data_IF_807051977887
#
_entry.id   IF_807051977887
#
_cell.length_a   1.000
_cell.length_b   1.000
_cell.length_c   1.000
_cell.angle_alpha   90.00
_cell.angle_beta   90.00
_cell.angle_gamma   90.00
#
_symmetry.space_group_name_H-M   'P 1'
#
loop_
_entity.id
_entity.type
_entity.pdbx_description
1 polymer ?
2 non-polymer ?
3 non-polymer ?
4 water ?
#
# COMPACT_ATOMS: atom_id res chain seq x y z
N UNK A 1 15.89 6.13 26.20
CA UNK A 1 16.24 5.62 24.88
C UNK A 1 15.52 6.41 23.77
N UNK A 2 14.22 6.16 23.62
CA UNK A 2 13.50 6.74 22.48
C UNK A 2 13.41 8.26 22.61
N UNK A 3 13.27 8.78 23.83
CA UNK A 3 13.17 10.22 24.01
C UNK A 3 14.51 10.92 23.82
N UNK A 4 15.60 10.17 23.71
CA UNK A 4 16.93 10.73 23.50
C UNK A 4 17.34 10.75 22.03
N UNK A 5 16.48 10.25 21.15
CA UNK A 5 16.79 10.24 19.71
C UNK A 5 16.53 11.62 19.13
N UNK A 6 17.50 12.24 18.45
CA UNK A 6 17.27 13.59 17.91
C UNK A 6 16.08 13.67 16.97
N UNK A 7 15.85 12.64 16.15
CA UNK A 7 14.72 12.67 15.23
C UNK A 7 13.40 12.69 15.98
N UNK A 8 13.32 11.96 17.10
CA UNK A 8 12.10 11.96 17.89
C UNK A 8 11.84 13.35 18.46
N UNK A 9 12.90 14.04 18.90
CA UNK A 9 12.71 15.38 19.44
C UNK A 9 12.23 16.35 18.37
N UNK A 10 12.72 16.20 17.14
CA UNK A 10 12.23 17.02 16.04
C UNK A 10 10.78 16.72 15.73
N UNK A 11 10.41 15.43 15.68
CA UNK A 11 9.03 15.06 15.42
C UNK A 11 8.12 15.45 16.58
N UNK A 12 8.65 15.44 17.81
CA UNK A 12 7.87 15.84 18.98
C UNK A 12 7.57 17.34 19.01
N UNK A 13 8.13 18.11 18.08
CA UNK A 13 7.72 19.47 17.86
C UNK A 13 6.48 19.57 16.99
N UNK A 14 5.65 18.55 16.97
CA UNK A 14 4.43 18.54 16.18
C UNK A 14 3.37 17.77 16.93
N UNK A 15 2.14 18.28 16.88
CA UNK A 15 0.99 17.61 17.50
C UNK A 15 0.26 16.76 16.47
N UNK A 16 1.01 15.82 15.90
CA UNK A 16 0.54 14.96 14.83
C UNK A 16 0.79 13.50 15.18
N UNK A 17 0.65 13.15 16.46
CA UNK A 17 0.99 11.83 16.96
C UNK A 17 -0.26 11.00 17.16
N UNK A 18 -0.17 9.72 16.84
CA UNK A 18 -1.21 8.75 17.10
C UNK A 18 -0.59 7.54 17.78
N UNK A 19 -1.43 6.60 18.18
CA UNK A 19 -1.00 5.29 18.61
C UNK A 19 -1.64 4.27 17.67
N UNK A 20 -1.02 3.10 17.58
CA UNK A 20 -1.54 2.07 16.69
C UNK A 20 -1.60 0.74 17.41
N UNK A 21 -2.50 -0.12 16.95
CA UNK A 21 -2.64 -1.49 17.43
C UNK A 21 -2.72 -2.43 16.24
N UNK A 22 -2.11 -3.61 16.38
CA UNK A 22 -2.14 -4.61 15.33
C UNK A 22 -3.47 -5.34 15.36
N UNK A 23 -4.24 -5.24 14.27
CA UNK A 23 -5.51 -5.93 14.12
C UNK A 23 -5.51 -6.64 12.78
N UNK A 24 -5.68 -7.97 12.83
CA UNK A 24 -5.55 -8.85 11.65
C UNK A 24 -4.13 -8.70 11.12
N UNK A 25 -3.92 -8.30 9.86
CA UNK A 25 -2.59 -8.13 9.31
C UNK A 25 -2.25 -6.67 9.03
N UNK A 26 -2.93 -5.74 9.69
CA UNK A 26 -2.70 -4.32 9.47
C UNK A 26 -2.68 -3.60 10.81
N UNK A 27 -2.06 -2.41 10.81
CA UNK A 27 -1.90 -1.58 11.99
C UNK A 27 -2.86 -0.41 11.90
N UNK A 28 -3.77 -0.32 12.85
CA UNK A 28 -4.85 0.68 12.84
C UNK A 28 -4.43 1.83 13.75
N UNK A 29 -4.49 3.08 13.28
CA UNK A 29 -4.18 4.22 14.15
C UNK A 29 -5.35 4.62 15.04
N UNK A 30 -5.03 5.05 16.25
CA UNK A 30 -6.02 5.46 17.22
C UNK A 30 -5.73 6.85 17.75
N UNK A 31 -6.80 7.59 18.04
CA UNK A 31 -6.78 8.85 18.76
C UNK A 31 -6.23 8.58 20.16
N UNK A 32 -5.06 9.12 20.50
CA UNK A 32 -4.46 8.80 21.80
C UNK A 32 -5.18 9.40 22.99
N UNK A 33 -6.18 10.25 22.78
CA UNK A 33 -6.85 10.96 23.86
C UNK A 33 -8.18 10.34 24.25
N UNK A 34 -8.86 9.67 23.31
CA UNK A 34 -10.12 8.99 23.60
C UNK A 34 -10.12 7.53 23.21
N UNK A 35 -9.06 7.02 22.59
CA UNK A 35 -8.97 5.61 22.25
C UNK A 35 -9.83 5.17 21.08
N UNK A 36 -10.46 6.10 20.39
CA UNK A 36 -11.21 5.78 19.18
C UNK A 36 -10.29 5.77 17.97
N UNK A 37 -10.75 5.11 16.90
CA UNK A 37 -10.00 5.09 15.65
C UNK A 37 -9.78 6.51 15.16
N UNK A 38 -8.58 6.76 14.62
CA UNK A 38 -8.16 8.10 14.26
C UNK A 38 -8.11 8.25 12.74
N UNK A 39 -8.61 9.37 12.24
CA UNK A 39 -8.52 9.68 10.83
C UNK A 39 -7.14 10.26 10.52
N UNK A 40 -6.61 9.90 9.35
CA UNK A 40 -5.33 10.43 8.91
C UNK A 40 -5.40 11.87 8.41
N UNK A 41 -6.60 12.46 8.37
CA UNK A 41 -6.76 13.82 7.84
C UNK A 41 -7.50 14.76 8.79
N UNK A 42 -7.91 14.30 9.97
CA UNK A 42 -8.53 15.17 10.95
C UNK A 42 -7.49 15.54 12.00
N UNK A 43 -6.99 16.77 12.04
CA UNK A 43 -5.91 17.11 12.97
C UNK A 43 -6.27 16.99 14.45
N UNK A 44 -7.55 17.10 14.81
CA UNK A 44 -7.95 17.00 16.21
C UNK A 44 -8.16 15.56 16.68
N UNK A 45 -7.93 14.58 15.81
CA UNK A 45 -7.91 13.19 16.21
C UNK A 45 -6.52 12.74 16.66
N UNK A 46 -5.52 13.61 16.56
CA UNK A 46 -4.16 13.30 16.94
C UNK A 46 -3.87 13.95 18.29
N UNK A 47 -2.62 13.86 18.73
CA UNK A 47 -2.16 14.49 19.95
C UNK A 47 -0.68 14.82 19.83
N UNK A 48 -0.13 15.45 20.87
CA UNK A 48 1.31 15.59 20.92
C UNK A 48 1.92 14.31 21.47
N UNK A 49 3.25 14.24 21.54
CA UNK A 49 3.89 12.99 21.93
C UNK A 49 3.59 12.66 23.40
N UNK A 50 3.44 13.66 24.26
CA UNK A 50 3.05 13.39 25.64
C UNK A 50 1.70 12.69 25.70
N UNK A 51 0.74 13.18 24.92
CA UNK A 51 -0.59 12.57 24.89
C UNK A 51 -0.54 11.17 24.27
N UNK A 52 0.25 11.01 23.21
CA UNK A 52 0.38 9.71 22.56
C UNK A 52 1.00 8.68 23.50
N UNK A 53 2.00 9.07 24.28
CA UNK A 53 2.64 8.13 25.18
C UNK A 53 1.72 7.77 26.34
N UNK A 54 0.94 8.74 26.82
CA UNK A 54 -0.03 8.44 27.88
C UNK A 54 -1.16 7.56 27.35
N UNK A 55 -1.60 7.81 26.11
CA UNK A 55 -2.64 6.97 25.54
C UNK A 55 -2.14 5.58 25.20
N UNK A 56 -0.87 5.47 24.79
CA UNK A 56 -0.26 4.16 24.58
C UNK A 56 -0.36 3.31 25.83
N UNK A 57 -0.08 3.91 26.99
CA UNK A 57 -0.20 3.18 28.25
C UNK A 57 -1.66 2.94 28.58
N UNK A 58 -2.50 3.98 28.43
CA UNK A 58 -3.89 3.90 28.87
C UNK A 58 -4.68 2.83 28.13
N UNK A 59 -4.42 2.67 26.84
CA UNK A 59 -5.23 1.76 26.03
C UNK A 59 -4.49 0.48 25.65
N UNK A 60 -3.26 0.30 26.12
CA UNK A 60 -2.51 -0.90 25.81
C UNK A 60 -2.16 -1.04 24.33
N UNK A 61 -1.87 0.07 23.66
CA UNK A 61 -1.52 0.02 22.25
C UNK A 61 -0.13 -0.61 22.06
N UNK A 62 0.22 -0.86 20.80
CA UNK A 62 1.49 -1.49 20.47
C UNK A 62 2.60 -0.50 20.14
N UNK A 63 2.29 0.75 19.81
CA UNK A 63 3.37 1.68 19.47
C UNK A 63 2.81 3.03 19.08
N UNK A 64 3.74 3.94 18.81
CA UNK A 64 3.43 5.31 18.41
C UNK A 64 3.36 5.42 16.90
N UNK A 65 2.60 6.42 16.42
CA UNK A 65 2.57 6.74 15.02
C UNK A 65 2.65 8.24 14.83
N UNK A 66 2.98 8.65 13.60
CA UNK A 66 3.10 10.07 13.28
C UNK A 66 2.44 10.32 11.94
N UNK A 67 1.52 11.27 11.90
CA UNK A 67 0.72 11.55 10.70
C UNK A 67 1.43 12.63 9.89
N UNK A 68 1.67 12.33 8.61
CA UNK A 68 2.30 13.29 7.73
C UNK A 68 1.27 14.23 7.13
N UNK A 69 1.62 15.51 7.07
CA UNK A 69 0.79 16.53 6.47
C UNK A 69 1.60 17.29 5.43
N UNK A 70 0.89 17.87 4.46
CA UNK A 70 1.56 18.62 3.41
C UNK A 70 2.36 19.79 3.98
N UNK A 71 1.95 20.32 5.13
CA UNK A 71 2.58 21.53 5.67
C UNK A 71 3.88 21.23 6.40
N UNK A 72 3.98 20.08 7.08
CA UNK A 72 5.22 19.74 7.77
C UNK A 72 6.29 19.37 6.75
N UNK A 73 7.57 19.41 7.15
CA UNK A 73 8.66 19.16 6.19
C UNK A 73 9.01 17.70 5.93
N UNK A 74 8.32 16.74 6.52
CA UNK A 74 8.80 15.36 6.55
C UNK A 74 8.32 14.53 5.35
N UNK A 75 9.21 13.65 4.90
CA UNK A 75 8.91 12.63 3.91
C UNK A 75 9.18 11.27 4.53
N UNK A 76 8.26 10.33 4.29
CA UNK A 76 8.35 8.97 4.81
C UNK A 76 8.72 8.00 3.71
N UNK A 77 9.88 7.35 3.85
CA UNK A 77 10.35 6.33 2.92
C UNK A 77 10.30 5.00 3.65
N UNK A 78 9.55 4.04 3.10
CA UNK A 78 9.34 2.74 3.71
C UNK A 78 10.00 1.68 2.84
N UNK A 79 10.97 0.96 3.40
CA UNK A 79 11.68 -0.11 2.71
C UNK A 79 11.15 -1.43 3.22
N UNK A 80 10.32 -2.09 2.42
CA UNK A 80 9.64 -3.32 2.84
C UNK A 80 10.52 -4.53 2.57
N UNK A 81 10.62 -5.41 3.58
CA UNK A 81 11.23 -6.73 3.43
C UNK A 81 12.65 -6.66 2.88
N UNK A 82 13.45 -5.74 3.41
CA UNK A 82 14.82 -5.53 2.94
C UNK A 82 15.87 -6.07 3.91
N UNK A 83 15.47 -6.55 5.08
CA UNK A 83 16.40 -7.03 6.08
C UNK A 83 16.32 -8.55 6.21
N UNK A 84 17.46 -9.16 6.51
CA UNK A 84 17.49 -10.60 6.77
C UNK A 84 17.14 -10.86 8.23
N UNK A 85 17.35 -12.10 8.68
CA UNK A 85 17.01 -12.46 10.06
C UNK A 85 17.92 -11.76 11.06
N UNK A 86 19.14 -11.42 10.67
CA UNK A 86 20.07 -10.69 11.51
C UNK A 86 19.99 -9.17 11.31
N UNK A 87 18.87 -8.68 10.79
CA UNK A 87 18.63 -7.25 10.60
C UNK A 87 19.73 -6.58 9.77
N UNK A 88 20.28 -7.31 8.81
CA UNK A 88 21.21 -6.78 7.83
C UNK A 88 20.51 -6.64 6.48
N UNK A 89 20.87 -5.60 5.74
CA UNK A 89 20.21 -5.31 4.47
C UNK A 89 20.55 -6.39 3.46
N UNK A 90 19.53 -6.92 2.79
CA UNK A 90 19.69 -8.02 1.84
C UNK A 90 19.29 -7.66 0.41
N UNK A 91 18.76 -6.45 0.18
CA UNK A 91 18.40 -6.00 -1.16
C UNK A 91 19.41 -4.97 -1.63
N UNK A 92 19.91 -5.15 -2.85
CA UNK A 92 20.95 -4.26 -3.37
C UNK A 92 20.43 -2.85 -3.59
N UNK A 93 19.19 -2.73 -4.08
CA UNK A 93 18.61 -1.41 -4.27
C UNK A 93 18.49 -0.67 -2.94
N UNK A 94 18.16 -1.41 -1.87
CA UNK A 94 18.03 -0.79 -0.56
C UNK A 94 19.40 -0.36 -0.02
N UNK A 95 20.41 -1.22 -0.18
CA UNK A 95 21.76 -0.83 0.21
C UNK A 95 22.21 0.42 -0.54
N UNK A 96 21.83 0.55 -1.81
CA UNK A 96 22.20 1.72 -2.58
C UNK A 96 21.48 2.97 -2.09
N UNK A 97 20.16 2.85 -1.85
CA UNK A 97 19.38 3.99 -1.38
C UNK A 97 19.95 4.55 -0.09
N UNK A 98 20.29 3.66 0.86
CA UNK A 98 20.83 4.11 2.13
C UNK A 98 22.19 4.78 1.95
N UNK A 99 22.94 4.41 0.92
CA UNK A 99 24.21 5.08 0.66
C UNK A 99 23.99 6.50 0.13
N UNK A 100 22.89 6.73 -0.59
CA UNK A 100 22.65 8.00 -1.25
C UNK A 100 21.67 8.89 -0.50
N UNK A 101 20.82 8.32 0.33
CA UNK A 101 19.89 9.08 1.17
C UNK A 101 20.24 8.76 2.62
N UNK A 102 21.04 9.62 3.24
CA UNK A 102 21.48 9.44 4.61
C UNK A 102 20.66 10.34 5.52
N UNK A 103 19.77 9.75 6.30
CA UNK A 103 18.90 10.48 7.21
C UNK A 103 18.46 9.52 8.30
N UNK A 104 17.54 9.96 9.15
CA UNK A 104 17.03 9.12 10.23
C UNK A 104 16.51 7.81 9.68
N UNK A 105 16.99 6.70 10.24
CA UNK A 105 16.62 5.37 9.78
C UNK A 105 16.37 4.48 10.98
N UNK A 106 15.23 3.79 10.97
CA UNK A 106 14.84 2.89 12.05
C UNK A 106 14.31 1.59 11.46
N UNK A 107 14.38 0.54 12.26
CA UNK A 107 13.82 -0.76 11.88
C UNK A 107 12.31 -0.74 12.11
N UNK A 108 11.56 -1.21 11.12
CA UNK A 108 10.10 -1.20 11.15
C UNK A 108 9.60 -2.21 12.18
N UNK A 109 8.33 -2.10 12.58
CA UNK A 109 7.82 -2.98 13.65
C UNK A 109 7.94 -4.47 13.35
N UNK A 110 7.79 -4.90 12.09
CA UNK A 110 7.92 -6.32 11.79
C UNK A 110 9.37 -6.80 11.85
N UNK A 111 10.34 -5.90 11.85
CA UNK A 111 11.73 -6.25 12.04
C UNK A 111 12.52 -6.55 10.77
N UNK A 112 11.86 -6.59 9.60
CA UNK A 112 12.55 -6.91 8.36
C UNK A 112 12.52 -5.77 7.36
N UNK A 113 12.07 -4.59 7.78
CA UNK A 113 12.05 -3.42 6.92
C UNK A 113 12.67 -2.22 7.61
N UNK A 114 12.78 -1.13 6.85
CA UNK A 114 13.35 0.09 7.38
C UNK A 114 12.43 1.28 7.10
N UNK A 115 12.45 2.25 7.99
CA UNK A 115 11.87 3.56 7.78
C UNK A 115 12.98 4.59 7.68
N UNK A 116 12.89 5.46 6.68
CA UNK A 116 13.78 6.61 6.57
C UNK A 116 12.91 7.86 6.59
N UNK A 117 13.27 8.81 7.44
CA UNK A 117 12.55 10.07 7.56
C UNK A 117 13.48 11.19 7.12
N UNK A 118 13.02 11.99 6.16
CA UNK A 118 13.82 13.04 5.53
C UNK A 118 13.00 14.33 5.58
N UNK A 119 13.71 15.45 5.63
CA UNK A 119 13.08 16.76 5.46
C UNK A 119 13.22 17.16 3.99
N UNK A 120 12.10 17.26 3.29
CA UNK A 120 12.15 17.66 1.90
C UNK A 120 10.80 17.45 1.23
N UNK A 121 10.85 17.21 -0.08
CA UNK A 121 9.65 17.00 -0.89
C UNK A 121 9.94 15.90 -1.90
N UNK A 122 8.90 15.16 -2.28
CA UNK A 122 9.12 14.07 -3.23
C UNK A 122 9.13 14.58 -4.67
N UNK A 123 9.84 13.88 -5.55
CA UNK A 123 9.69 14.14 -6.98
C UNK A 123 8.27 13.81 -7.42
N UNK A 124 7.78 14.56 -8.39
CA UNK A 124 6.40 14.43 -8.83
C UNK A 124 6.22 13.35 -9.89
N UNK A 125 7.30 12.69 -10.32
CA UNK A 125 7.19 11.71 -11.39
C UNK A 125 7.44 10.28 -10.90
N UNK A 126 7.42 10.04 -9.59
CA UNK A 126 7.62 8.70 -9.08
C UNK A 126 6.32 8.20 -8.46
N UNK A 127 6.14 6.89 -8.51
CA UNK A 127 4.94 6.24 -8.01
C UNK A 127 5.07 5.99 -6.52
N UNK A 128 3.93 5.97 -5.82
CA UNK A 128 3.97 5.89 -4.37
C UNK A 128 4.55 4.56 -3.91
N UNK A 129 4.35 3.49 -4.69
CA UNK A 129 4.80 2.16 -4.30
C UNK A 129 5.42 1.44 -5.49
N UNK A 130 6.63 0.92 -5.28
CA UNK A 130 7.34 0.12 -6.27
C UNK A 130 7.64 -1.24 -5.65
N UNK A 131 7.26 -2.31 -6.34
CA UNK A 131 7.50 -3.67 -5.88
C UNK A 131 8.59 -4.31 -6.73
N UNK A 132 9.52 -4.99 -6.07
CA UNK A 132 10.63 -5.66 -6.74
C UNK A 132 10.43 -7.17 -6.74
N UNK A 133 11.29 -7.85 -7.49
CA UNK A 133 11.07 -9.25 -7.80
C UNK A 133 11.29 -10.15 -6.60
N UNK A 134 12.19 -9.77 -5.70
CA UNK A 134 12.52 -10.56 -4.53
C UNK A 134 11.52 -10.40 -3.39
N UNK A 135 10.39 -9.74 -3.62
CA UNK A 135 9.41 -9.54 -2.59
C UNK A 135 9.55 -8.24 -1.80
N UNK A 136 10.66 -7.53 -1.98
CA UNK A 136 10.83 -6.23 -1.34
C UNK A 136 10.03 -5.16 -2.07
N UNK A 137 9.89 -4.01 -1.43
CA UNK A 137 9.14 -2.91 -2.03
C UNK A 137 9.60 -1.58 -1.46
N UNK A 138 9.33 -0.52 -2.21
CA UNK A 138 9.69 0.84 -1.83
C UNK A 138 8.42 1.68 -1.83
N UNK A 139 8.09 2.27 -0.68
CA UNK A 139 6.96 3.17 -0.55
C UNK A 139 7.44 4.53 -0.07
N UNK A 140 6.89 5.59 -0.66
CA UNK A 140 7.23 6.96 -0.29
C UNK A 140 5.94 7.77 -0.13
N UNK A 141 5.90 8.58 0.92
CA UNK A 141 4.74 9.41 1.23
C UNK A 141 5.23 10.68 1.91
N UNK A 142 4.46 11.76 1.72
CA UNK A 142 4.71 13.00 2.44
C UNK A 142 3.45 13.60 3.06
N UNK A 143 2.29 12.97 2.89
CA UNK A 143 1.05 13.47 3.47
C UNK A 143 -0.02 12.39 3.36
N UNK A 144 -1.15 12.62 4.03
CA UNK A 144 -2.32 11.78 3.94
C UNK A 144 -2.20 10.41 4.59
N UNK A 145 -1.21 10.20 5.45
CA UNK A 145 -0.92 8.86 5.95
C UNK A 145 -0.04 8.99 7.17
N UNK A 146 -0.14 8.02 8.07
CA UNK A 146 0.73 7.94 9.23
C UNK A 146 1.81 6.87 9.03
N UNK A 147 2.93 7.07 9.70
CA UNK A 147 3.99 6.07 9.84
C UNK A 147 4.04 5.60 11.28
N UNK A 148 4.28 4.30 11.48
CA UNK A 148 4.69 3.81 12.79
C UNK A 148 6.08 4.36 13.11
N UNK A 149 6.30 4.61 14.40
CA UNK A 149 7.57 5.13 14.91
C UNK A 149 8.07 4.14 15.94
N UNK A 150 9.19 3.48 15.65
CA UNK A 150 9.73 2.46 16.55
C UNK A 150 10.87 2.95 17.43
N UNK A 151 11.66 3.91 16.95
CA UNK A 151 12.84 4.31 17.69
C UNK A 151 13.97 3.31 17.65
N UNK A 152 13.86 2.26 16.84
CA UNK A 152 14.91 1.24 16.73
C UNK A 152 15.91 1.72 15.69
N UNK A 153 16.87 2.54 16.13
CA UNK A 153 17.76 3.24 15.22
C UNK A 153 18.65 2.25 14.49
N UNK A 154 18.80 2.46 13.18
CA UNK A 154 19.57 1.60 12.31
C UNK A 154 20.86 2.31 11.91
N UNK A 155 22.00 1.64 12.13
CA UNK A 155 23.32 2.14 11.72
C UNK A 155 23.60 3.51 12.33
N UNK A 156 23.04 3.78 13.51
CA UNK A 156 23.28 5.02 14.21
C UNK A 156 22.78 6.27 13.51
N UNK A 157 21.79 6.14 12.62
CA UNK A 157 21.23 7.28 11.91
C UNK A 157 20.02 7.78 12.69
N UNK A 158 20.28 8.68 13.65
CA UNK A 158 19.28 9.12 14.61
C UNK A 158 18.79 10.55 14.37
N UNK A 159 19.13 11.15 13.23
CA UNK A 159 18.87 12.57 12.97
C UNK A 159 18.17 12.73 11.63
N UNK A 160 17.10 13.53 11.61
CA UNK A 160 16.46 13.88 10.34
C UNK A 160 17.28 14.92 9.63
N UNK A 161 17.47 14.75 8.32
CA UNK A 161 18.33 15.61 7.53
C UNK A 161 17.54 16.26 6.40
N UNK A 162 17.94 17.47 6.05
CA UNK A 162 17.43 18.11 4.84
C UNK A 162 18.19 17.58 3.64
N UNK A 163 17.46 17.06 2.66
CA UNK A 163 18.06 16.42 1.50
C UNK A 163 17.15 16.59 0.30
N UNK A 164 17.73 16.87 -0.86
CA UNK A 164 16.96 16.77 -2.09
C UNK A 164 16.72 15.30 -2.42
N UNK A 165 15.50 14.98 -2.84
CA UNK A 165 15.09 13.59 -3.04
C UNK A 165 14.80 13.26 -4.51
N UNK A 166 15.30 14.09 -5.43
CA UNK A 166 15.10 13.79 -6.86
C UNK A 166 15.67 12.43 -7.22
N UNK A 167 16.75 12.02 -6.55
CA UNK A 167 17.44 10.78 -6.87
C UNK A 167 16.67 9.57 -6.33
N UNK A 168 15.54 9.82 -5.66
CA UNK A 168 14.60 8.73 -5.44
C UNK A 168 14.10 8.16 -6.76
N UNK A 169 14.19 8.93 -7.84
CA UNK A 169 13.82 8.43 -9.15
C UNK A 169 14.68 7.28 -9.64
N UNK A 170 15.85 7.07 -9.02
CA UNK A 170 16.66 5.90 -9.37
C UNK A 170 16.04 4.60 -8.90
N UNK A 171 15.16 4.66 -7.89
CA UNK A 171 14.68 3.47 -7.22
C UNK A 171 13.18 3.25 -7.39
N UNK A 172 12.38 4.31 -7.33
CA UNK A 172 10.95 4.16 -7.54
C UNK A 172 10.63 4.15 -9.03
N UNK A 173 9.61 3.36 -9.39
CA UNK A 173 9.10 3.39 -10.75
C UNK A 173 8.61 4.78 -11.10
N UNK A 174 8.81 5.17 -12.36
CA UNK A 174 8.37 6.47 -12.84
C UNK A 174 6.91 6.40 -13.27
N UNK A 175 6.19 7.50 -13.04
CA UNK A 175 4.80 7.63 -13.46
C UNK A 175 4.70 8.63 -14.62
N UNK A 176 3.59 8.56 -15.34
CA UNK A 176 3.26 9.58 -16.33
C UNK A 176 2.04 10.35 -15.85
N UNK A 192 -14.84 4.88 -13.35
CA UNK A 192 -13.52 4.50 -12.87
C UNK A 192 -13.40 2.99 -12.64
N UNK A 193 -12.16 2.48 -12.72
CA UNK A 193 -11.93 1.05 -12.49
C UNK A 193 -12.24 0.67 -11.06
N UNK A 194 -11.69 1.41 -10.09
CA UNK A 194 -11.95 1.12 -8.68
C UNK A 194 -13.43 1.26 -8.33
N UNK A 195 -14.18 2.06 -9.08
CA UNK A 195 -15.61 2.16 -8.85
C UNK A 195 -16.33 0.87 -9.20
N UNK A 196 -16.09 0.35 -10.40
CA UNK A 196 -16.74 -0.90 -10.79
C UNK A 196 -16.23 -2.06 -9.95
N UNK A 197 -14.96 -2.02 -9.53
CA UNK A 197 -14.48 -3.02 -8.56
C UNK A 197 -15.35 -2.99 -7.32
N UNK A 198 -15.47 -1.81 -6.71
CA UNK A 198 -16.27 -1.69 -5.49
C UNK A 198 -17.72 -2.07 -5.75
N UNK A 199 -18.24 -1.72 -6.93
CA UNK A 199 -19.59 -2.14 -7.30
C UNK A 199 -19.73 -3.66 -7.31
N UNK A 200 -18.84 -4.35 -8.04
CA UNK A 200 -18.91 -5.81 -8.09
C UNK A 200 -18.69 -6.43 -6.72
N UNK A 201 -17.83 -5.83 -5.90
CA UNK A 201 -17.58 -6.39 -4.57
C UNK A 201 -18.83 -6.36 -3.71
N UNK A 202 -19.49 -5.20 -3.60
CA UNK A 202 -20.64 -5.12 -2.71
C UNK A 202 -21.86 -5.85 -3.24
N UNK A 203 -21.85 -6.30 -4.50
CA UNK A 203 -22.96 -7.05 -5.05
C UNK A 203 -22.62 -8.52 -5.23
N UNK A 204 -21.56 -8.99 -4.57
CA UNK A 204 -21.23 -10.41 -4.53
C UNK A 204 -20.63 -10.96 -5.79
N UNK A 205 -20.06 -10.11 -6.64
CA UNK A 205 -19.59 -10.51 -7.95
C UNK A 205 -18.07 -10.55 -8.04
N UNK A 206 -17.36 -10.41 -6.91
CA UNK A 206 -15.90 -10.39 -6.92
C UNK A 206 -15.36 -11.72 -6.45
N UNK A 207 -14.50 -12.37 -7.23
CA UNK A 207 -14.10 -13.76 -6.92
C UNK A 207 -13.13 -13.86 -5.76
N UNK A 208 -13.17 -15.01 -5.11
CA UNK A 208 -12.19 -15.36 -4.08
C UNK A 208 -10.95 -15.96 -4.74
N UNK A 209 -9.86 -15.98 -3.98
CA UNK A 209 -8.65 -16.64 -4.46
C UNK A 209 -8.93 -18.13 -4.64
N UNK A 210 -8.43 -18.74 -5.71
CA UNK A 210 -8.70 -20.16 -5.94
C UNK A 210 -8.02 -21.03 -4.90
N UNK A 211 -8.74 -22.06 -4.45
CA UNK A 211 -8.18 -23.10 -3.61
C UNK A 211 -7.81 -24.30 -4.47
N UNK A 212 -6.93 -25.15 -3.94
CA UNK A 212 -6.58 -26.36 -4.66
C UNK A 212 -7.81 -27.25 -4.81
N UNK A 213 -7.92 -27.90 -5.96
CA UNK A 213 -9.13 -28.60 -6.34
C UNK A 213 -10.05 -27.81 -7.23
N UNK A 214 -9.84 -26.50 -7.36
CA UNK A 214 -10.64 -25.66 -8.24
C UNK A 214 -10.08 -25.68 -9.66
N UNK A 215 -10.99 -25.69 -10.63
CA UNK A 215 -10.63 -25.50 -12.04
C UNK A 215 -10.44 -24.00 -12.23
N UNK A 216 -9.18 -23.56 -12.11
CA UNK A 216 -8.88 -22.13 -12.18
C UNK A 216 -9.33 -21.52 -13.50
N UNK A 217 -9.09 -22.22 -14.62
CA UNK A 217 -9.51 -21.71 -15.91
C UNK A 217 -11.02 -21.54 -15.98
N UNK A 218 -11.77 -22.39 -15.28
CA UNK A 218 -13.23 -22.22 -15.23
C UNK A 218 -13.62 -21.05 -14.35
N UNK A 219 -12.86 -20.79 -13.29
CA UNK A 219 -13.06 -19.59 -12.49
C UNK A 219 -12.79 -18.34 -13.33
N UNK A 220 -11.77 -18.40 -14.20
CA UNK A 220 -11.47 -17.27 -15.07
C UNK A 220 -12.67 -16.90 -15.94
N UNK A 221 -13.26 -17.91 -16.59
CA UNK A 221 -14.35 -17.64 -17.54
C UNK A 221 -15.59 -17.11 -16.83
N UNK A 222 -15.94 -17.69 -15.67
CA UNK A 222 -17.08 -17.20 -14.91
C UNK A 222 -16.88 -15.76 -14.49
N UNK A 223 -15.68 -15.41 -14.04
CA UNK A 223 -15.38 -14.04 -13.67
C UNK A 223 -15.29 -13.14 -14.90
N UNK A 224 -14.76 -13.66 -16.01
CA UNK A 224 -14.72 -12.88 -17.24
C UNK A 224 -16.13 -12.54 -17.73
N UNK A 225 -17.06 -13.49 -17.62
CA UNK A 225 -18.44 -13.23 -18.01
C UNK A 225 -19.04 -12.12 -17.17
N UNK A 226 -18.84 -12.19 -15.85
CA UNK A 226 -19.30 -11.12 -14.97
C UNK A 226 -18.64 -9.79 -15.32
N UNK A 227 -17.36 -9.84 -15.72
CA UNK A 227 -16.68 -8.62 -16.14
C UNK A 227 -17.31 -8.04 -17.39
N UNK A 228 -17.65 -8.89 -18.36
CA UNK A 228 -18.27 -8.43 -19.59
C UNK A 228 -19.55 -7.65 -19.32
N UNK A 229 -20.40 -8.17 -18.42
CA UNK A 229 -21.61 -7.44 -18.05
C UNK A 229 -21.26 -6.12 -17.38
N UNK A 230 -20.55 -6.19 -16.25
CA UNK A 230 -20.33 -5.01 -15.41
C UNK A 230 -19.43 -3.98 -16.06
N UNK A 231 -18.60 -4.36 -17.02
CA UNK A 231 -17.70 -3.42 -17.69
C UNK A 231 -18.26 -2.92 -19.02
N UNK A 232 -19.49 -3.29 -19.37
CA UNK A 232 -20.04 -2.91 -20.65
C UNK A 232 -19.30 -3.47 -21.84
N UNK A 233 -18.74 -4.67 -21.72
CA UNK A 233 -17.97 -5.32 -22.79
C UNK A 233 -16.78 -4.47 -23.22
N UNK A 234 -16.29 -3.61 -22.33
CA UNK A 234 -15.10 -2.80 -22.61
C UNK A 234 -13.91 -3.69 -22.30
N UNK A 235 -13.36 -4.32 -23.34
CA UNK A 235 -12.31 -5.33 -23.18
C UNK A 235 -11.11 -4.76 -22.43
N UNK A 236 -10.78 -3.49 -22.67
CA UNK A 236 -9.61 -2.90 -22.02
C UNK A 236 -9.86 -2.72 -20.53
N UNK A 237 -11.06 -2.26 -20.16
CA UNK A 237 -11.41 -2.16 -18.75
C UNK A 237 -11.42 -3.53 -18.08
N UNK A 238 -12.04 -4.51 -18.75
CA UNK A 238 -12.08 -5.88 -18.22
C UNK A 238 -10.68 -6.38 -17.89
N UNK A 239 -9.73 -6.15 -18.80
CA UNK A 239 -8.36 -6.63 -18.59
C UNK A 239 -7.70 -5.92 -17.41
N UNK A 240 -7.76 -4.58 -17.40
CA UNK A 240 -7.24 -3.84 -16.26
C UNK A 240 -7.81 -4.35 -14.96
N UNK A 241 -9.09 -4.75 -14.99
CA UNK A 241 -9.76 -5.10 -13.76
C UNK A 241 -9.35 -6.49 -13.31
N UNK A 242 -9.22 -7.41 -14.27
CA UNK A 242 -8.82 -8.78 -13.98
C UNK A 242 -7.44 -8.84 -13.34
N UNK A 243 -6.53 -7.95 -13.75
CA UNK A 243 -5.16 -8.02 -13.26
C UNK A 243 -5.05 -7.65 -11.78
N UNK A 244 -6.06 -6.99 -11.21
CA UNK A 244 -6.08 -6.68 -9.79
C UNK A 244 -6.92 -7.68 -8.99
N UNK A 245 -7.33 -8.78 -9.61
CA UNK A 245 -8.20 -9.76 -8.97
C UNK A 245 -7.40 -10.94 -8.45
N UNK A 246 -7.95 -11.71 -7.51
CA UNK A 246 -7.24 -12.90 -7.02
C UNK A 246 -7.15 -14.04 -8.03
N UNK A 247 -7.71 -13.88 -9.23
CA UNK A 247 -7.60 -14.89 -10.28
C UNK A 247 -6.46 -14.61 -11.24
N UNK A 248 -5.74 -13.51 -11.06
CA UNK A 248 -4.67 -13.16 -11.99
C UNK A 248 -3.47 -14.07 -11.76
N UNK A 249 -2.83 -14.49 -12.84
CA UNK A 249 -1.67 -15.36 -12.77
C UNK A 249 -0.86 -15.16 -14.05
N UNK A 250 0.32 -15.79 -14.10
CA UNK A 250 1.18 -15.61 -15.27
C UNK A 250 0.56 -16.20 -16.52
N UNK A 251 -0.31 -17.20 -16.39
CA UNK A 251 -0.96 -17.77 -17.56
C UNK A 251 -1.79 -16.74 -18.32
N UNK A 252 -2.24 -15.69 -17.63
CA UNK A 252 -3.09 -14.69 -18.27
C UNK A 252 -2.42 -14.10 -19.50
N UNK A 253 -1.13 -13.80 -19.41
CA UNK A 253 -0.42 -13.21 -20.52
C UNK A 253 0.28 -14.27 -21.37
N UNK A 254 -0.21 -15.51 -21.33
CA UNK A 254 0.49 -16.58 -22.03
C UNK A 254 0.13 -16.55 -23.51
N UNK A 255 1.10 -16.58 -24.40
CA UNK A 255 0.76 -16.68 -25.83
C UNK A 255 0.00 -17.98 -26.09
N UNK A 256 -1.13 -17.84 -26.78
CA UNK A 256 -2.02 -18.96 -27.08
C UNK A 256 -2.66 -18.69 -28.42
N UNK A 257 -2.41 -19.58 -29.38
CA UNK A 257 -2.95 -19.47 -30.75
C UNK A 257 -2.66 -18.05 -31.24
N UNK A 258 -3.66 -17.29 -31.66
CA UNK A 258 -3.47 -15.95 -32.19
C UNK A 258 -3.13 -14.86 -31.19
N UNK A 259 -3.23 -15.11 -29.88
CA UNK A 259 -3.03 -14.04 -28.91
C UNK A 259 -2.53 -14.56 -27.58
N UNK A 260 -3.23 -14.21 -26.49
CA UNK A 260 -2.92 -14.70 -25.16
C UNK A 260 -4.14 -15.42 -24.58
N UNK A 261 -3.87 -16.26 -23.57
CA UNK A 261 -4.95 -16.92 -22.86
C UNK A 261 -5.94 -15.92 -22.29
N UNK A 262 -5.43 -14.83 -21.71
CA UNK A 262 -6.32 -13.83 -21.14
C UNK A 262 -7.16 -13.14 -22.19
N UNK A 263 -6.55 -12.76 -23.32
CA UNK A 263 -7.29 -12.03 -24.34
C UNK A 263 -8.37 -12.91 -24.98
N UNK A 264 -8.06 -14.19 -25.22
CA UNK A 264 -9.07 -15.09 -25.75
C UNK A 264 -10.21 -15.27 -24.75
N UNK A 265 -9.88 -15.35 -23.46
CA UNK A 265 -10.91 -15.50 -22.44
C UNK A 265 -11.85 -14.29 -22.43
N UNK A 266 -11.28 -13.08 -22.48
CA UNK A 266 -12.11 -11.87 -22.40
C UNK A 266 -12.98 -11.72 -23.65
N UNK A 267 -12.44 -12.07 -24.81
CA UNK A 267 -13.23 -11.98 -26.04
C UNK A 267 -14.36 -13.00 -26.05
N UNK A 268 -14.10 -14.22 -25.59
CA UNK A 268 -15.18 -15.20 -25.46
C UNK A 268 -16.24 -14.70 -24.48
N UNK A 269 -15.83 -14.03 -23.41
CA UNK A 269 -16.80 -13.44 -22.49
C UNK A 269 -17.66 -12.40 -23.19
N UNK A 270 -17.03 -11.50 -23.97
CA UNK A 270 -17.79 -10.47 -24.67
C UNK A 270 -18.76 -11.07 -25.67
N UNK A 271 -18.40 -12.18 -26.32
CA UNK A 271 -19.29 -12.83 -27.27
C UNK A 271 -20.40 -13.60 -26.58
N UNK A 272 -20.15 -14.07 -25.35
CA UNK A 272 -21.11 -14.94 -24.66
C UNK A 272 -22.23 -14.12 -24.02
N UNK A 273 -21.87 -13.07 -23.27
CA UNK A 273 -22.86 -12.31 -22.53
C UNK A 273 -23.69 -11.45 -23.48
N UNK A 274 -25.00 -11.41 -23.25
CA UNK A 274 -25.90 -10.56 -24.02
C UNK A 274 -26.12 -9.22 -23.32
N UNK A 275 -26.52 -9.27 -22.05
CA UNK A 275 -26.84 -8.05 -21.31
C UNK A 275 -25.57 -7.28 -20.96
N UNK A 276 -25.74 -5.97 -20.80
CA UNK A 276 -24.64 -5.06 -20.46
C UNK A 276 -25.13 -4.07 -19.42
N UNK A 277 -24.29 -3.79 -18.43
CA UNK A 277 -24.61 -2.80 -17.41
C UNK A 277 -24.31 -1.41 -17.97
N UNK A 278 -25.35 -0.64 -18.21
CA UNK A 278 -25.21 0.77 -18.55
C UNK A 278 -25.58 1.61 -17.33
N UNK A 279 -24.75 2.56 -16.92
CA UNK A 279 -25.11 3.42 -15.77
C UNK A 279 -26.41 4.19 -15.94
N UNK A 280 -27.43 3.52 -16.47
CA UNK A 280 -28.81 3.77 -16.12
C UNK A 280 -29.29 2.79 -15.06
N UNK A 281 -28.34 2.13 -14.39
CA UNK A 281 -28.58 1.14 -13.34
C UNK A 281 -29.46 -0.01 -13.83
N UNK A 282 -28.83 -0.91 -14.59
CA UNK A 282 -29.35 -2.13 -15.17
C UNK A 282 -28.87 -3.32 -14.34
N UNK A 283 -29.49 -4.50 -14.54
CA UNK A 283 -29.02 -5.68 -13.81
C UNK A 283 -29.10 -6.93 -14.67
N UNK A 284 -28.69 -8.05 -14.07
CA UNK A 284 -27.69 -8.94 -14.65
C UNK A 284 -28.14 -10.39 -14.74
N UNK A 285 -27.46 -11.13 -15.63
CA UNK A 285 -27.69 -12.54 -15.90
C UNK A 285 -27.06 -13.48 -14.87
N UNK A 286 -25.90 -13.13 -14.33
CA UNK A 286 -25.17 -14.04 -13.45
C UNK A 286 -25.44 -13.71 -11.98
N UNK A 287 -25.64 -14.78 -11.16
CA UNK A 287 -25.94 -14.62 -9.74
C UNK A 287 -24.66 -14.60 -8.92
N UNK A 288 -24.65 -13.91 -7.76
CA UNK A 288 -23.44 -13.79 -6.94
C UNK A 288 -22.97 -15.14 -6.39
X LIG B 1 8.64 -1.79 6.35
X LIG C 1 5.18 16.45 4.70
X LIG D 1 6.45 0.09 8.63
X LIG D 1 5.55 -0.99 8.08
X LIG D 1 6.09 -1.62 6.83
X LIG D 1 4.10 -0.56 8.00
X LIG D 1 5.59 -2.11 9.23
X LIG D 1 5.90 -3.68 8.99
X LIG D 1 7.35 -3.77 9.39
X LIG D 1 4.94 -4.40 9.91
X LIG D 1 5.65 -4.03 7.54
#
# INVERSE_FOLDING_TARGET
MIMEIPAIKALSRYAQWVIWKKAADTKIPYNPNNGKKASSTDPLAWGDIDEAQAGLVRYGANGLGFVLTKSDPFVFIDLDHVLDENKRVKCEWARQLLKEIKSYTEISPSGDGLHVVVSGKLPDYIKHKTKFDDGSALEVYESGRYMTITGEVFDGRDDIKELDLSILGEFAEHKIETKNAPVQIESATTLDDEAIIDLMKRKGQWPDAPADGDDWSSLDMSFANRLAFWCGKDIERMDRIFRQSPLMRQKWDRPTAGSTYGRITLKKACDFVDSVYDPALRNESDCP
MG MG
MG MG
PPV O11 P1 O21 O31 OPP P2 O12 O22 O32
#
